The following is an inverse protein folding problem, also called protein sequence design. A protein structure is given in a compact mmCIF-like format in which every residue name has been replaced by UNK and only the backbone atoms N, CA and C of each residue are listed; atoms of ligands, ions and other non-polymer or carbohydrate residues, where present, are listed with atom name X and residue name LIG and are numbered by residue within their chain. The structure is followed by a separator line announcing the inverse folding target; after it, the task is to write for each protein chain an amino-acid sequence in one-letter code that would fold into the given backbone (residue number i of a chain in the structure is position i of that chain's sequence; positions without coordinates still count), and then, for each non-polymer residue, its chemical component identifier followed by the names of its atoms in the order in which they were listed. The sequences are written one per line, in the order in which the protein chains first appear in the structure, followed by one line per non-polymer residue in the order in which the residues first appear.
data_IF_761347449139
#
_entry.id   IF_761347449139
#
_cell.length_a   1.000
_cell.length_b   1.000
_cell.length_c   1.000
_cell.angle_alpha   90.00
_cell.angle_beta   90.00
_cell.angle_gamma   90.00
#
_symmetry.space_group_name_H-M   'P 1'
#
loop_
_entity.id
_entity.type
_entity.pdbx_description
1 polymer ?
#
# COMPACT_ATOMS: atom_id res chain seq x y z
N UNK A 1 1.39 -11.20 10.50
CA UNK A 1 0.08 -10.43 9.69
C UNK A 1 -0.64 -11.23 9.16
N UNK A 2 -1.70 -10.65 8.89
CA UNK A 2 -2.96 -11.83 8.04
C UNK A 2 -2.53 -11.79 6.73
N UNK A 3 -1.85 -10.26 6.10
CA UNK A 3 -1.35 -10.15 4.64
C UNK A 3 -0.12 -11.52 4.06
N UNK A 4 0.60 -11.75 5.16
CA UNK A 4 1.80 -12.22 4.35
C UNK A 4 1.59 -14.11 4.87
N UNK A 5 0.07 -14.02 5.70
CA UNK A 5 -0.28 -15.37 5.89
C UNK A 5 -0.61 -15.67 4.52
N UNK A 6 -1.55 -15.08 4.04
CA UNK A 6 -2.47 -15.59 2.44
C UNK A 6 -1.49 -15.25 1.37
N UNK A 7 -0.33 -14.14 1.85
CA UNK A 7 0.27 -13.79 0.22
C UNK A 7 2.14 -13.99 0.84
N UNK A 8 1.88 -15.14 0.62
CA UNK A 8 3.28 -15.27 1.51
C UNK A 8 4.84 -14.75 0.06
N UNK A 9 3.89 -15.02 -0.95
CA UNK A 9 5.07 -14.53 -2.25
C UNK A 9 5.07 -13.21 -2.01
N UNK A 10 4.57 -12.03 -1.23
CA UNK A 10 4.75 -10.80 -1.02
C UNK A 10 6.01 -10.60 0.11
N UNK A 11 6.42 -11.65 1.12
CA UNK A 11 7.77 -11.46 1.74
C UNK A 11 8.94 -11.46 0.82
N UNK A 12 8.92 -12.20 -0.59
CA UNK A 12 10.31 -12.13 -1.32
C UNK A 12 10.49 -10.43 -2.24
N UNK A 13 9.24 -9.51 -2.04
CA UNK A 13 9.49 -8.50 -2.10
C UNK A 13 10.59 -7.63 -1.11
N UNK A 14 10.53 -8.03 -0.18
CA UNK A 14 11.34 -7.59 0.94
C UNK A 14 12.64 -8.33 1.60
N UNK A 15 14.02 -7.62 0.95
CA UNK A 15 15.03 -8.50 0.57
C UNK A 15 15.64 -8.93 2.34
N UNK A 16 15.27 -8.42 3.30
CA UNK A 16 15.33 -8.45 4.75
C UNK A 16 14.81 -9.33 5.80
N UNK A 17 13.59 -9.71 4.79
CA UNK A 17 12.76 -10.21 5.70
C UNK A 17 12.26 -11.17 5.10
N UNK A 18 12.44 -11.86 4.24
CA UNK A 18 12.28 -13.24 3.39
C UNK A 18 12.31 -14.24 4.34
N UNK A 19 13.08 -14.20 5.22
CA UNK A 19 13.06 -15.57 6.44
C UNK A 19 11.69 -15.41 7.50
N UNK A 20 11.29 -14.02 7.71
CA UNK A 20 10.46 -14.34 8.84
C UNK A 20 9.06 -14.83 8.40
N UNK A 21 8.70 -15.74 9.01
CA UNK A 21 7.70 -16.38 8.22
C UNK A 21 6.56 -16.88 9.61
N UNK A 22 7.45 -16.80 10.69
CA UNK A 22 5.81 -17.01 11.27
C UNK A 22 5.29 -15.35 11.84
N UNK A 23 4.83 -16.12 12.41
CA UNK A 23 3.26 -14.27 12.65
C UNK A 23 4.38 -13.92 13.77
N UNK A 24 4.70 -14.22 14.84
CA UNK A 24 5.13 -13.52 16.02
C UNK A 24 6.65 -12.85 15.47
N UNK A 25 7.19 -13.37 14.45
CA UNK A 25 9.14 -13.29 13.88
C UNK A 25 8.24 -11.77 12.97
N UNK A 26 7.12 -12.04 12.16
CA UNK A 26 6.31 -10.46 11.48
C UNK A 26 5.84 -9.67 12.26
N UNK A 27 5.75 -10.10 13.52
CA UNK A 27 4.77 -8.52 14.75
C UNK A 27 6.31 -8.01 15.29
N UNK A 28 7.17 -8.43 15.26
CA UNK A 28 8.17 -8.03 16.05
C UNK A 28 9.58 -7.07 15.16
N UNK A 29 9.00 -7.29 13.72
CA UNK A 29 9.92 -6.93 12.61
C UNK A 29 9.80 -5.06 12.75
N UNK A 30 10.50 -4.53 12.85
CA UNK A 30 10.41 -2.99 12.96
C UNK A 30 10.33 -2.70 11.28
N UNK A 31 11.08 -3.10 10.48
CA UNK A 31 10.58 -2.30 9.15
C UNK A 31 9.06 -2.80 8.35
N UNK A 32 8.87 -4.25 8.97
CA UNK A 32 7.33 -4.21 8.62
C UNK A 32 6.50 -3.11 9.12
N UNK A 33 6.67 -3.02 10.80
CA UNK A 33 6.08 -1.55 11.64
C UNK A 33 5.89 -0.44 10.85
N UNK A 34 6.81 -0.34 10.50
CA UNK A 34 7.73 1.16 10.00
C UNK A 34 6.75 1.24 8.05
N UNK A 35 6.57 0.42 7.40
CA UNK A 35 6.03 0.13 6.35
C UNK A 35 4.68 0.27 6.58
N UNK A 36 3.96 -0.46 7.74
CA UNK A 36 2.74 -0.41 8.12
C UNK A 36 2.40 0.89 8.32
N UNK A 37 3.14 1.60 8.87
CA UNK A 37 3.30 2.74 9.75
C UNK A 37 3.17 3.98 8.91
N UNK A 38 3.71 3.83 7.59
CA UNK A 38 3.73 4.68 6.60
C UNK A 38 2.20 4.70 5.62
N UNK A 39 2.14 3.12 5.35
CA UNK A 39 1.04 3.07 5.18
C UNK A 39 -0.64 3.53 5.53
N UNK A 40 -0.38 3.42 7.31
CA UNK A 40 -1.51 3.88 8.32
C UNK A 40 -1.77 5.61 8.56
N UNK A 41 -0.24 6.28 8.27
CA UNK A 41 -0.35 7.55 7.74
C UNK A 41 -0.78 7.59 6.55
N UNK A 42 -0.53 6.80 5.73
CA UNK A 42 -1.04 7.69 4.32
C UNK A 42 -2.35 7.69 3.86
N UNK A 43 -3.26 6.52 4.91
CA UNK A 43 -4.76 6.55 4.89
C UNK A 43 -4.67 7.48 5.67
N UNK A 44 -4.43 7.64 7.08
CA UNK A 44 -4.47 8.54 8.10
C UNK A 44 -4.79 10.26 7.43
N UNK A 45 -3.61 10.61 6.87
CA UNK A 45 -3.24 11.55 5.98
C UNK A 45 -4.32 11.94 4.69
N UNK A 46 -4.87 10.20 3.88
CA UNK A 46 -5.93 10.28 2.97
C UNK A 46 -7.45 11.00 3.55
N UNK A 47 -7.50 10.66 4.74
CA UNK A 47 -8.93 10.95 5.32
C UNK A 47 -9.05 12.27 6.07
N UNK A 48 -7.91 12.87 6.31
CA UNK A 48 -8.01 14.08 7.07
C UNK A 48 -7.34 15.13 5.81
N UNK A 49 -7.32 14.92 4.81
CA UNK A 49 -6.63 15.83 3.88
C UNK A 49 -7.96 15.83 2.84
N UNK A 50 -8.90 15.21 2.76
CA UNK A 50 -10.19 15.45 2.10
C UNK A 50 -10.33 17.09 1.66
N UNK A 51 -10.27 17.91 2.87
CA UNK A 51 -9.68 19.20 2.48
C UNK A 51 -9.05 19.57 1.78
N UNK A 52 -7.76 18.90 1.12
CA UNK A 52 -6.43 19.23 0.06
C UNK A 52 -6.23 17.77 -0.45
N UNK A 53 -7.03 17.52 -1.50
CA UNK A 53 -6.88 16.64 -2.14
C UNK A 53 -5.59 16.41 -3.65
N UNK A 54 -5.11 17.66 -3.38
CA UNK A 54 -3.96 17.78 -4.17
C UNK A 54 -2.94 17.42 -3.74
N UNK A 55 -2.64 17.88 -2.46
CA UNK A 55 -1.38 17.51 -1.51
C UNK A 55 -1.37 15.67 -1.40
N UNK A 56 -2.55 15.01 -1.11
CA UNK A 56 -3.01 13.96 -0.98
C UNK A 56 -2.65 13.16 -2.31
N UNK A 57 -2.95 13.23 -3.41
CA UNK A 57 -2.62 12.54 -4.87
C UNK A 57 -1.26 13.07 -5.40
N UNK A 58 -0.65 14.21 -4.58
CA UNK A 58 1.26 14.30 -5.05
C UNK A 58 1.78 13.17 -4.11
N UNK A 59 1.41 12.71 -2.78
CA UNK A 59 2.10 11.84 -2.01
C UNK A 59 1.83 10.66 -2.04
N UNK A 60 0.47 10.33 -2.00
CA UNK A 60 0.27 8.75 -2.51
C UNK A 60 0.65 8.70 -4.32
N UNK A 61 0.70 9.48 -5.37
CA UNK A 61 1.68 8.62 -6.48
C UNK A 61 3.26 9.02 -6.36
N UNK A 62 3.72 9.55 -5.49
CA UNK A 62 5.30 9.56 -4.93
C UNK A 62 5.16 8.21 -4.39
N UNK A 63 4.61 8.12 -3.13
CA UNK A 63 4.80 6.12 -2.87
C UNK A 63 3.87 5.38 -4.08
N UNK A 64 3.49 5.44 -4.58
CA UNK A 64 2.95 4.37 -6.01
C UNK A 64 4.12 4.66 -6.85
N UNK A 65 5.03 5.44 -7.19
CA UNK A 65 6.13 5.35 -8.20
C UNK A 65 7.56 4.52 -7.17
N UNK A 66 7.60 4.87 -5.97
CA UNK A 66 8.34 4.12 -5.25
C UNK A 66 8.79 2.87 -5.44
N UNK A 67 7.59 2.09 -5.75
CA UNK A 67 7.34 0.72 -6.10
C UNK A 67 7.98 0.49 -7.12
N UNK A 68 8.12 1.37 -8.22
CA UNK A 68 8.65 0.90 -9.24
C UNK A 68 9.88 0.73 -9.27
N UNK A 69 11.04 0.92 -8.35
CA UNK A 69 12.21 0.78 -7.25
C UNK A 69 12.59 -0.52 -6.65
N UNK A 70 11.24 -1.19 -6.80
CA UNK A 70 11.22 -2.80 -6.12
C UNK A 70 11.14 -4.16 -6.89
N UNK A 71 12.50 -4.50 -6.99
CA UNK A 71 12.60 -5.57 -7.74
C UNK A 71 10.81 -6.98 -8.27
N UNK A 72 10.55 -6.63 -8.86
CA UNK A 72 9.64 -8.40 -9.24
C UNK A 72 8.30 -7.82 -8.43
N UNK A 73 8.12 -6.44 -8.34
CA UNK A 73 7.01 -5.61 -7.85
C UNK A 73 5.94 -5.89 -8.77
N UNK A 74 4.91 -5.93 -8.88
CA UNK A 74 3.32 -5.67 -10.19
C UNK A 74 2.27 -4.89 -9.20
N UNK A 75 1.75 -4.16 -10.09
CA UNK A 75 0.76 -3.34 -10.17
C UNK A 75 -0.32 -4.60 -8.87
N UNK A 76 -0.83 -5.38 -9.26
CA UNK A 76 -1.41 -6.18 -8.98
C UNK A 76 -0.82 -6.74 -7.21
N UNK A 77 -0.06 -6.39 -6.78
CA UNK A 77 0.41 -6.28 -5.58
C UNK A 77 -0.48 -5.29 -4.82
N UNK A 78 -0.63 -4.04 -5.05
CA UNK A 78 -1.29 -3.49 -4.29
C UNK A 78 -2.62 -4.00 -3.89
N UNK A 79 -3.37 -4.40 -4.52
CA UNK A 79 -4.62 -4.79 -4.28
C UNK A 79 -4.71 -5.68 -3.35
N UNK A 80 -3.58 -6.54 -2.50
CA UNK A 80 -3.76 -7.52 -2.06
C UNK A 80 -3.55 -6.79 -0.35
N UNK A 81 -3.49 -5.99 0.04
CA UNK A 81 -3.62 -4.93 1.09
C UNK A 81 -5.12 -4.94 1.39
N UNK A 82 -5.92 -4.85 0.40
CA UNK A 82 -7.19 -4.32 0.85
C UNK A 82 -7.87 -5.27 1.77
N UNK A 83 -7.88 -6.82 1.62
CA UNK A 83 -8.59 -7.36 2.85
C UNK A 83 -7.91 -7.66 3.99
N UNK A 84 -6.45 -8.29 4.19
CA UNK A 84 -6.25 -7.86 5.29
C UNK A 84 -6.45 -6.14 6.42
N UNK A 85 -6.36 -5.15 5.62
CA UNK A 85 -6.82 -4.11 5.96
C UNK A 85 -8.21 -3.82 6.51
N UNK A 86 -9.10 -4.40 5.79
CA UNK A 86 -10.20 -4.38 6.36
C UNK A 86 -11.05 -5.05 7.49
N UNK A 87 -9.99 -6.46 7.58
CA UNK A 87 -10.12 -7.07 8.24
C UNK A 87 -8.72 -6.19 10.05
N UNK A 88 -7.95 -6.25 9.68
CA UNK A 88 -7.75 -5.00 10.93
C UNK A 88 -8.90 -4.09 11.06
N UNK A 89 -9.11 -2.98 10.31
CA UNK A 89 -9.69 -2.11 11.14
C UNK A 89 -11.36 -2.60 11.43
N UNK A 90 -11.94 -3.83 11.23
CA UNK A 90 -13.10 -4.09 11.97
C UNK A 90 -12.83 -4.96 13.03
N UNK A 91 -11.47 -5.14 13.12
CA UNK A 91 -10.80 -6.26 14.53
C UNK A 91 -10.46 -4.51 15.37
N UNK A 92 -10.20 -3.75 15.03
CA UNK A 92 -9.88 -2.50 15.79
C UNK A 92 -11.13 -1.85 16.18
N UNK A 93 -12.30 -1.73 15.47
CA UNK A 93 -13.07 -0.81 15.94
C UNK A 93 -14.19 -1.88 16.91
N UNK A 94 -14.18 -3.10 16.49
CA UNK A 94 -15.34 -4.26 17.51
C UNK A 94 -16.31 -3.62 16.82
N UNK A 95 -16.93 -3.71 18.16
CA UNK A 95 -19.08 -2.74 18.24
C UNK A 95 -19.32 -1.71 17.18
N UNK A 96 -18.22 -1.05 17.24
CA UNK A 96 -18.06 0.17 16.22
C UNK A 96 -18.22 0.14 14.89
N UNK A 97 -17.58 -0.79 14.87
CA UNK A 97 -17.14 -0.93 12.99
C UNK A 97 -19.27 -1.28 12.71
N UNK A 98 -19.36 -0.63 12.09
CA UNK A 98 -21.05 -0.65 11.52
C UNK A 98 -20.84 -0.41 10.13
N UNK A 99 -22.38 -1.08 9.47
CA UNK A 99 -22.06 -1.19 8.33
C UNK A 99 -21.60 0.15 7.27
N UNK A 100 -22.08 1.28 7.71
CA UNK A 100 -21.89 2.75 6.99
C UNK A 100 -20.02 2.59 7.46
N UNK A 101 -19.52 2.52 8.48
CA UNK A 101 -17.93 2.26 8.86
C UNK A 101 -17.37 1.15 7.65
N UNK A 102 -17.82 0.16 7.61
CA UNK A 102 -17.55 -0.83 6.33
C UNK A 102 -17.27 -0.20 4.95
N UNK A 103 -18.75 0.47 4.71
CA UNK A 103 -18.69 1.25 3.01
C UNK A 103 -17.56 2.04 3.10
N UNK A 104 -17.68 3.02 3.93
CA UNK A 104 -16.70 4.15 3.59
C UNK A 104 -15.18 3.44 4.44
N UNK A 105 -15.32 2.70 4.58
CA UNK A 105 -13.96 2.26 4.59
C UNK A 105 -13.12 1.32 2.99
N UNK A 106 -14.36 1.02 2.81
CA UNK A 106 -13.96 -0.26 1.87
C UNK A 106 -13.55 1.40 0.14
N UNK A 107 -14.43 2.05 -0.26
CA UNK A 107 -14.79 3.47 -0.66
C UNK A 107 -12.76 3.69 -0.79
N UNK A 108 -12.54 3.92 0.42
CA UNK A 108 -11.12 4.65 1.22
C UNK A 108 -10.10 3.84 0.86
N UNK A 109 -10.49 2.48 0.77
CA UNK A 109 -9.05 1.87 0.31
C UNK A 109 -8.97 1.63 -0.84
N UNK A 110 -10.30 1.39 -1.46
CA UNK A 110 -10.09 0.96 -3.30
C UNK A 110 -9.43 2.73 -3.81
N UNK A 111 -9.77 3.83 -3.34
CA UNK A 111 -9.70 4.71 -3.60
C UNK A 111 -7.94 5.34 -4.02
N UNK A 112 -7.54 4.45 -2.11
CA UNK A 112 -6.04 4.63 -2.26
C UNK A 112 -5.34 3.89 -3.17
N UNK A 113 -5.67 2.81 -3.21
CA UNK A 113 -5.08 1.71 -4.29
C UNK A 113 -5.14 2.02 -5.35
N UNK A 114 -6.56 2.87 -5.68
CA UNK A 114 -6.54 3.45 -7.15
C UNK A 114 -5.11 3.89 -7.61
N UNK A 115 -5.28 4.65 -6.88
CA UNK A 115 -4.17 6.32 -6.45
C UNK A 115 -2.95 5.62 -6.68
N UNK A 116 -2.48 5.06 -5.59
CA UNK A 116 -1.09 4.44 -6.01
C UNK A 116 -0.71 3.79 -7.11
N UNK A 117 -1.54 3.11 -7.94
CA UNK A 117 -1.64 1.95 -8.94
C UNK A 117 -1.42 3.44 -10.06
N UNK A 118 -1.78 4.24 -10.27
CA UNK A 118 -1.83 5.34 -11.38
C UNK A 118 -0.35 6.21 -10.73
N UNK A 119 -0.16 6.18 -9.67
CA UNK A 119 1.52 6.73 -9.65
C UNK A 119 2.57 5.63 -10.03
N UNK A 120 2.27 4.81 -10.04
CA UNK A 120 2.91 3.20 -10.16
C UNK A 120 3.39 3.15 -11.91
N UNK A 121 1.90 3.28 -12.61
CA UNK A 121 2.35 3.30 -14.10
C UNK A 121 2.76 4.83 -14.81
N UNK A 122 2.77 5.44 -14.04
CA UNK A 122 2.82 7.03 -14.34
C UNK A 122 4.44 7.09 -14.46
N UNK A 123 5.04 6.25 -13.06
CA UNK A 123 6.02 6.58 -13.20
C UNK A 123 6.89 5.66 -13.82
N UNK A 124 6.26 4.12 -14.40
CA UNK A 124 6.84 3.48 -15.29
C UNK A 124 6.96 4.31 -17.09
N UNK A 125 5.55 4.40 -17.31
CA UNK A 125 5.59 5.38 -18.52
C UNK A 125 6.75 6.74 -18.71
N UNK A 126 7.24 7.44 -17.86
CA UNK A 126 8.36 8.31 -17.76
C UNK A 126 9.91 7.66 -17.77
N UNK A 127 9.88 6.25 -17.43
CA UNK A 127 11.06 5.64 -17.40
C UNK A 127 11.21 5.18 -18.93
N UNK A 128 10.15 5.17 -19.25
CA UNK A 128 10.01 4.21 -20.67
C UNK A 128 10.63 5.66 -21.75
N UNK A 129 9.81 6.52 -21.73
CA UNK A 129 10.25 7.62 -22.25
C UNK A 129 11.29 7.93 -22.38
N UNK A 130 11.79 8.50 -20.77
CA UNK A 130 13.27 8.88 -20.67
C UNK A 130 14.71 7.91 -21.89
N UNK A 131 14.11 7.01 -21.70
CA UNK A 131 15.01 5.63 -22.50
C UNK A 131 15.18 5.87 -23.67
N UNK A 132 13.57 6.17 -24.39
CA UNK A 132 13.66 6.27 -26.07
C UNK A 132 14.14 7.80 -26.15
N UNK A 133 14.25 8.38 -25.50
CA UNK A 133 15.06 9.81 -26.10
C UNK A 133 16.32 9.88 -25.69
N UNK A 134 16.96 8.98 -25.56
CA UNK A 134 18.57 8.93 -25.62
C UNK A 134 19.15 8.35 -26.67
N UNK A 135 18.22 7.15 -27.24
CA UNK A 135 18.96 6.57 -28.44
C UNK A 135 18.62 7.27 -29.85
N UNK A 136 18.66 8.34 -29.71
CA UNK A 136 18.48 9.78 -31.24
C UNK A 136 19.37 10.16 -31.11
#
# INVERSE_FOLDING_TARGET
MVLFENHYELLNLFEKFQGLKTRDEQAESMELADHAGIVMTTLDKGIKSLDNIDEFFQYVHTVGASHTQIPGFKKDNFGKIKEPFLYAVRETLQERYTTNIEVIYKITIDFIIDTLVEGYEKALQCQENAVSSTED
#
